data_IF_000559562304
#
_entry.id   IF_000559562304
#
_cell.length_a   1.000
_cell.length_b   1.000
_cell.length_c   1.000
_cell.angle_alpha   90.00
_cell.angle_beta   90.00
_cell.angle_gamma   90.00
#
_symmetry.space_group_name_H-M   'P 1'
#
loop_
_entity.id
_entity.type
_entity.pdbx_description
1 polymer ?
#
# COMPACT_ATOMS: atom_id res chain seq x y z
N UNK A 1 -3.72 44.43 22.00
CA UNK A 1 -3.39 44.37 20.67
C UNK A 1 -3.21 42.86 20.61
N UNK A 2 -3.76 41.99 21.53
CA UNK A 2 -3.40 40.50 21.32
C UNK A 2 -4.80 39.42 21.46
N UNK A 3 -5.96 39.94 20.79
CA UNK A 3 -7.33 39.11 20.95
C UNK A 3 -7.41 38.80 19.53
N UNK A 4 -6.72 38.63 18.71
CA UNK A 4 -7.23 38.47 17.32
C UNK A 4 -6.22 36.57 16.53
N UNK A 5 -5.29 37.06 17.44
CA UNK A 5 -4.43 35.58 17.01
C UNK A 5 -4.68 34.18 17.53
N UNK A 6 -5.57 34.29 18.68
CA UNK A 6 -6.44 33.66 19.05
C UNK A 6 -7.51 32.31 18.68
N UNK A 7 -8.07 33.28 17.63
CA UNK A 7 -9.61 33.32 16.99
C UNK A 7 -8.80 32.16 15.72
N UNK A 8 -9.06 31.09 15.85
CA UNK A 8 -9.52 29.89 14.64
C UNK A 8 -8.79 29.12 14.06
N UNK A 9 -8.06 28.35 14.82
CA UNK A 9 -7.12 26.89 13.83
C UNK A 9 -8.10 26.64 13.78
N UNK A 10 -8.99 26.39 12.71
CA UNK A 10 -9.83 25.36 12.05
C UNK A 10 -9.17 23.98 11.41
N UNK A 11 -7.51 23.83 11.27
CA UNK A 11 -7.09 23.15 10.83
C UNK A 11 -5.74 22.93 11.08
N UNK A 12 -5.97 21.14 11.22
CA UNK A 12 -4.81 20.66 11.93
C UNK A 12 -3.93 19.69 10.40
N UNK A 13 -2.50 19.69 10.81
CA UNK A 13 -1.59 18.83 9.55
C UNK A 13 -1.36 18.06 10.45
N UNK A 14 -1.42 17.26 10.00
CA UNK A 14 -1.22 15.49 10.40
C UNK A 14 -0.21 14.74 9.39
N UNK A 15 1.11 13.85 10.29
CA UNK A 15 1.45 12.48 8.93
C UNK A 15 0.98 11.62 9.27
N UNK A 16 0.83 11.11 8.32
CA UNK A 16 0.03 9.56 8.34
C UNK A 16 1.39 8.81 8.07
N UNK A 17 1.27 6.95 9.03
CA UNK A 17 2.25 6.36 8.86
C UNK A 17 2.50 5.87 7.94
N UNK A 18 1.46 6.47 6.63
CA UNK A 18 2.23 5.86 5.08
C UNK A 18 3.56 7.01 4.46
N UNK A 19 3.14 7.94 5.34
CA UNK A 19 4.44 9.02 4.89
C UNK A 19 3.96 10.49 4.27
N UNK A 20 2.53 10.23 3.94
CA UNK A 20 2.02 11.90 3.58
C UNK A 20 1.64 12.65 4.59
N UNK A 21 1.88 13.52 4.09
CA UNK A 21 1.10 14.42 5.09
C UNK A 21 -0.43 15.35 4.61
N UNK A 22 -1.25 15.11 5.60
CA UNK A 22 -2.34 15.28 5.66
C UNK A 22 -3.08 16.67 6.73
N UNK A 23 -4.17 17.26 5.81
CA UNK A 23 -5.30 18.70 6.60
C UNK A 23 -6.42 18.25 7.06
N UNK A 24 -6.79 18.10 8.63
CA UNK A 24 -8.18 17.74 9.18
C UNK A 24 -8.36 18.73 9.78
N UNK A 25 -9.90 19.02 9.94
CA UNK A 25 -10.71 19.68 10.81
C UNK A 25 -9.84 19.66 11.96
N UNK A 26 -9.74 20.74 13.09
CA UNK A 26 -9.57 20.54 14.32
C UNK A 26 -10.36 19.90 15.19
N UNK A 27 -11.46 20.05 14.89
CA UNK A 27 -12.81 19.30 15.86
C UNK A 27 -13.09 18.28 15.33
N UNK A 28 -11.90 17.37 14.69
CA UNK A 28 -11.77 15.88 15.01
C UNK A 28 -11.08 15.36 16.31
N UNK A 29 -11.79 14.36 16.57
CA UNK A 29 -11.10 13.39 17.89
C UNK A 29 -10.01 12.57 17.54
N UNK A 30 -9.05 12.74 18.21
CA UNK A 30 -7.68 12.09 18.37
C UNK A 30 -7.68 11.63 19.75
N UNK A 31 -7.03 10.24 20.27
CA UNK A 31 -6.36 9.84 21.08
C UNK A 31 -4.97 9.88 21.01
N UNK A 32 -4.63 10.48 22.20
CA UNK A 32 -3.07 10.06 22.84
C UNK A 32 -2.22 9.59 22.49
N UNK A 33 -1.57 8.91 21.89
CA UNK A 33 -0.34 7.63 22.12
C UNK A 33 -0.51 7.08 21.12
N UNK A 34 0.44 6.11 20.78
CA UNK A 34 0.35 4.81 19.97
C UNK A 34 -0.45 3.83 20.06
N UNK A 35 -0.97 3.08 18.99
CA UNK A 35 -1.65 1.72 19.15
C UNK A 35 -1.12 0.68 19.66
N UNK A 36 -1.46 0.04 20.65
CA UNK A 36 -0.83 -1.45 21.37
C UNK A 36 -0.67 -2.38 20.34
N UNK A 37 -0.06 -3.38 20.98
CA UNK A 37 0.51 -4.81 19.73
C UNK A 37 1.69 -4.24 18.73
N UNK A 38 2.53 -3.26 18.89
CA UNK A 38 3.38 -3.17 17.62
C UNK A 38 4.33 -3.98 17.81
N UNK A 39 4.92 -4.63 16.99
CA UNK A 39 6.29 -5.68 16.43
C UNK A 39 5.37 -6.49 15.58
N UNK A 40 4.43 -7.05 15.60
CA UNK A 40 3.81 -8.50 15.54
C UNK A 40 4.45 -8.85 14.27
N UNK A 41 4.62 -7.59 13.20
CA UNK A 41 4.89 -7.92 11.80
C UNK A 41 6.45 -8.04 11.42
N UNK A 42 7.52 -8.16 12.44
CA UNK A 42 8.80 -8.39 12.44
C UNK A 42 8.68 -10.23 13.00
N UNK A 43 8.00 -10.72 13.84
CA UNK A 43 8.33 -11.95 13.48
C UNK A 43 7.76 -13.00 12.18
N UNK A 44 8.73 -13.52 11.46
CA UNK A 44 8.34 -14.06 10.59
C UNK A 44 7.59 -15.53 10.47
N UNK A 45 6.47 -15.70 9.62
CA UNK A 45 5.09 -16.83 9.37
C UNK A 45 6.17 -18.14 9.06
N UNK A 46 6.62 -18.73 9.71
CA UNK A 46 7.85 -19.92 9.26
C UNK A 46 6.54 -21.01 8.53
N UNK A 47 5.46 -21.36 8.61
CA UNK A 47 4.72 -22.15 9.04
C UNK A 47 3.24 -21.98 8.00
N UNK A 48 2.81 -22.30 6.89
CA UNK A 48 2.23 -22.52 6.00
C UNK A 48 0.42 -22.23 6.56
N UNK A 49 0.53 -23.16 7.75
CA UNK A 49 -0.60 -23.13 8.75
C UNK A 49 -0.60 -21.94 9.20
N UNK A 50 -0.22 -21.50 9.58
CA UNK A 50 -0.50 -20.32 10.76
C UNK A 50 -0.53 -19.21 10.07
N UNK A 51 -0.40 -19.21 8.47
CA UNK A 51 -0.61 -18.27 7.71
C UNK A 51 -2.97 -18.74 7.31
N UNK A 52 -2.91 -19.87 7.19
CA UNK A 52 -3.46 -20.43 7.15
C UNK A 52 -5.34 -19.85 8.37
N UNK A 53 -4.24 -20.31 9.42
CA UNK A 53 -5.28 -19.59 10.56
C UNK A 53 -5.08 -18.05 10.86
N UNK A 54 -4.36 -17.44 9.94
CA UNK A 54 -4.68 -15.82 10.09
C UNK A 54 -5.63 -15.39 9.31
N UNK A 55 -5.87 -16.56 7.92
CA UNK A 55 -7.14 -15.76 7.40
C UNK A 55 -8.41 -16.36 7.14
N UNK A 56 -7.96 -17.70 7.59
CA UNK A 56 -9.60 -17.72 8.34
C UNK A 56 -10.71 -17.10 8.75
N UNK A 57 -9.82 -16.09 9.88
CA UNK A 57 -10.62 -15.07 10.38
C UNK A 57 -10.81 -13.82 10.20
N UNK A 58 -10.45 -14.13 8.95
CA UNK A 58 -10.57 -12.96 8.08
C UNK A 58 -10.98 -13.07 6.62
N UNK A 59 -11.39 -12.82 5.66
CA UNK A 59 -11.52 -13.12 4.25
C UNK A 59 -11.19 -13.64 3.60
N UNK A 60 -11.47 -14.35 3.00
CA UNK A 60 -10.88 -16.07 2.27
C UNK A 60 -10.13 -15.21 0.94
N UNK A 61 -8.77 -14.91 1.27
CA UNK A 61 -7.28 -14.81 0.08
C UNK A 61 -6.58 -15.48 0.47
N UNK A 62 -6.49 -16.64 1.00
CA UNK A 62 -5.22 -17.59 0.96
C UNK A 62 -5.72 -19.05 0.58
N UNK A 63 -5.06 -19.53 0.34
CA UNK A 63 -4.04 -19.58 -0.61
C UNK A 63 -4.13 -18.87 -1.99
N UNK A 64 -3.01 -18.27 -2.07
CA UNK A 64 -3.03 -17.15 -4.14
C UNK A 64 -2.33 -18.28 -4.73
N UNK A 65 -2.97 -18.48 -6.05
CA UNK A 65 -1.85 -19.16 -7.01
C UNK A 65 -1.61 -18.53 -7.74
N UNK A 66 -0.85 -18.65 -8.42
CA UNK A 66 0.00 -17.43 -9.45
C UNK A 66 -0.48 -17.37 -11.48
N UNK A 67 -1.13 -16.38 -11.42
CA UNK A 67 -1.94 -16.10 -13.05
C UNK A 67 -1.24 -16.82 -13.62
N UNK A 68 -0.10 -16.94 -14.01
CA UNK A 68 1.46 -17.66 -14.72
C UNK A 68 0.59 -19.38 -15.13
N UNK A 69 0.23 -20.16 -13.81
CA UNK A 69 0.17 -21.19 -13.65
C UNK A 69 -1.30 -21.59 -14.12
N UNK A 70 -2.33 -20.73 -14.33
CA UNK A 70 -3.57 -21.14 -14.65
C UNK A 70 -3.57 -21.05 -16.42
N UNK A 71 -4.65 -21.40 -16.84
CA UNK A 71 -4.74 -21.40 -18.16
C UNK A 71 -5.23 -20.22 -18.75
N UNK A 72 -5.08 -19.57 -20.08
CA UNK A 72 -5.22 -18.10 -20.80
C UNK A 72 -7.08 -17.77 -20.60
N UNK A 73 -7.77 -18.92 -20.22
CA UNK A 73 -8.92 -18.49 -20.04
C UNK A 73 -9.94 -18.11 -18.50
N UNK A 74 -8.24 -18.68 -17.62
CA UNK A 74 -8.39 -18.18 -16.34
C UNK A 74 -8.09 -16.76 -15.89
N UNK A 75 -7.15 -16.89 -16.29
CA UNK A 75 -6.10 -15.16 -16.23
C UNK A 75 -5.23 -14.82 -17.38
N UNK A 76 -5.31 -13.72 -17.33
CA UNK A 76 -4.40 -13.09 -18.70
C UNK A 76 -3.16 -13.50 -19.06
N UNK A 77 -2.38 -13.82 -17.21
CA UNK A 77 -0.88 -14.25 -17.93
C UNK A 77 -0.80 -15.39 -17.99
N UNK A 78 -2.44 -16.30 -18.33
CA UNK A 78 -2.37 -17.84 -17.97
C UNK A 78 -1.94 -18.16 -19.40
N UNK A 79 -1.29 -19.86 -19.72
CA UNK A 79 -1.16 -20.54 -20.66
C UNK A 79 0.19 -20.88 -21.17
N UNK A 80 0.46 -21.16 -22.19
CA UNK A 80 1.51 -21.14 -23.20
C UNK A 80 2.32 -22.77 -22.85
N UNK A 81 3.53 -22.56 -23.87
CA UNK A 81 3.72 -24.62 -23.17
C UNK A 81 5.07 -23.89 -22.74
N UNK A 82 5.64 -22.57 -22.11
CA UNK A 82 6.51 -22.43 -21.01
C UNK A 82 5.68 -21.12 -20.31
N UNK A 83 5.82 -21.27 -18.52
CA UNK A 83 5.22 -20.39 -18.11
C UNK A 83 6.04 -19.01 -17.99
N UNK A 84 5.04 -18.25 -18.65
CA UNK A 84 5.84 -16.42 -18.74
C UNK A 84 5.25 -15.77 -18.79
N UNK A 85 4.44 -14.94 -18.78
CA UNK A 85 3.70 -13.54 -19.08
C UNK A 85 3.44 -13.09 -20.45
N UNK A 86 4.42 -13.54 -21.37
CA UNK A 86 4.05 -12.86 -22.80
C UNK A 86 4.28 -11.93 -23.35
N UNK A 87 3.15 -11.07 -22.11
CA UNK A 87 3.36 -9.43 -22.76
C UNK A 87 3.88 -8.16 -21.39
N UNK A 88 3.79 -7.02 -22.09
CA UNK A 88 3.94 -6.21 -20.64
C UNK A 88 3.42 -6.58 -19.63
N UNK A 89 4.04 -6.43 -18.12
CA UNK A 89 3.46 -6.89 -16.87
C UNK A 89 2.63 -5.67 -16.02
N UNK A 90 3.09 -4.68 -16.52
CA UNK A 90 2.28 -3.04 -16.55
C UNK A 90 1.20 -2.42 -17.22
N UNK A 91 0.02 -2.54 -16.31
CA UNK A 91 -1.43 -2.14 -17.00
C UNK A 91 -1.82 -0.61 -16.59
N UNK A 92 -2.43 -0.19 -17.50
CA UNK A 92 -2.91 1.33 -17.69
C UNK A 92 -4.02 1.43 -16.41
N UNK A 93 -4.20 2.62 -15.79
CA UNK A 93 -5.30 2.54 -14.84
C UNK A 93 -6.42 2.46 -15.56
N UNK A 94 -6.76 2.84 -16.17
CA UNK A 94 -8.12 2.53 -17.45
C UNK A 94 -8.41 1.57 -17.99
N UNK A 95 -7.32 0.59 -17.71
CA UNK A 95 -7.84 -0.81 -18.43
C UNK A 95 -9.27 -1.57 -17.89
N UNK A 96 -9.89 -2.28 -18.54
CA UNK A 96 -11.12 -2.82 -18.58
C UNK A 96 -10.42 -3.98 -16.73
N UNK A 97 -11.80 -3.85 -16.22
CA UNK A 97 -11.32 -5.02 -15.03
C UNK A 97 -10.86 -6.27 -15.00
N UNK A 98 -11.07 -7.15 -16.08
CA UNK A 98 -10.56 -8.19 -16.34
C UNK A 98 -9.13 -8.39 -16.50
N UNK A 99 -8.69 -7.04 -17.24
CA UNK A 99 -7.25 -6.54 -17.79
C UNK A 99 -6.16 -6.02 -16.93
N UNK A 100 -7.08 -5.43 -15.76
CA UNK A 100 -6.15 -5.36 -14.56
C UNK A 100 -5.63 -6.22 -13.83
N UNK A 101 -4.27 -6.58 -14.63
CA UNK A 101 -3.42 -7.26 -13.49
C UNK A 101 -2.01 -6.93 -14.08
N UNK A 102 -1.29 -7.50 -12.90
CA UNK A 102 0.01 -7.11 -13.17
C UNK A 102 0.29 -5.75 -11.71
N UNK A 103 1.56 -5.27 -12.40
CA UNK A 103 1.70 -3.69 -11.58
C UNK A 103 0.99 -2.57 -12.76
N UNK A 104 0.03 -2.41 -11.73
CA UNK A 104 -1.27 -1.16 -12.13
C UNK A 104 -0.74 -0.15 -12.13
N UNK A 105 -0.89 0.83 -13.20
CA UNK A 105 0.23 2.21 -12.99
C UNK A 105 1.19 2.39 -12.46
N UNK A 106 1.92 1.68 -12.80
CA UNK A 106 3.32 1.58 -12.06
C UNK A 106 4.26 2.83 -12.33
N UNK A 107 4.42 3.88 -12.11
CA UNK A 107 5.64 4.70 -12.36
C UNK A 107 6.66 4.37 -12.60
N UNK A 108 7.03 3.51 -12.04
CA UNK A 108 8.96 3.00 -11.87
C UNK A 108 8.66 1.26 -11.43
N UNK A 109 9.43 0.45 -12.00
CA UNK A 109 9.56 -1.04 -11.93
C UNK A 109 11.20 -1.31 -11.12
N UNK A 110 11.27 -2.38 -10.42
CA UNK A 110 12.47 -2.81 -10.13
C UNK A 110 12.69 -2.84 -8.60
N UNK A 111 13.67 -3.13 -7.81
CA UNK A 111 13.74 -3.03 -6.16
C UNK A 111 14.27 -1.21 -6.12
N UNK A 112 13.87 -1.09 -5.35
CA UNK A 112 14.12 0.58 -4.88
C UNK A 112 15.38 0.37 -3.60
N UNK A 113 16.49 0.97 -4.67
CA UNK A 113 17.53 1.21 -4.11
C UNK A 113 17.78 2.71 -3.59
N UNK A 114 18.38 3.11 -2.98
CA UNK A 114 19.73 4.62 -2.59
C UNK A 114 18.03 5.55 -1.86
N UNK A 115 16.90 5.06 -1.80
CA UNK A 115 15.34 6.41 -1.43
C UNK A 115 15.34 7.21 -0.17
N UNK A 116 16.14 6.09 0.36
CA UNK A 116 16.47 6.68 1.74
C UNK A 116 16.97 8.08 1.92
N UNK A 117 18.28 7.90 1.13
CA UNK A 117 18.84 9.09 1.16
C UNK A 117 18.07 10.37 0.38
N UNK A 118 16.86 10.36 -0.58
CA UNK A 118 16.78 10.84 -1.18
C UNK A 118 15.25 11.12 -0.81
N UNK A 119 14.98 10.76 0.18
CA UNK A 119 13.24 10.79 1.16
C UNK A 119 13.87 12.11 2.04
N UNK A 120 15.39 11.90 2.55
CA UNK A 120 15.67 12.76 3.90
C UNK A 120 16.32 13.85 2.96
N UNK A 121 16.71 14.43 1.93
CA UNK A 121 16.96 15.58 1.14
C UNK A 121 16.14 15.93 0.53
N UNK A 122 14.70 16.02 0.34
CA UNK A 122 13.23 16.71 0.29
C UNK A 122 13.31 17.57 1.19
N UNK A 123 13.56 19.23 0.96
CA UNK A 123 12.77 20.04 1.90
C UNK A 123 11.52 19.77 1.94
N UNK A 124 11.09 20.00 3.52
CA UNK A 124 9.85 20.06 4.28
C UNK A 124 9.26 21.29 3.53
N UNK A 125 8.45 21.21 2.27
CA UNK A 125 7.74 22.78 2.02
C UNK A 125 7.25 22.82 3.01
N UNK A 126 6.96 23.23 4.47
CA UNK A 126 6.25 24.13 5.12
C UNK A 126 6.04 25.63 4.35
N UNK A 127 5.14 25.55 3.43
CA UNK A 127 4.14 26.87 3.02
C UNK A 127 2.46 26.31 3.14
#
# INVERSE_FOLDING_TARGET
>A
MNYTIELLIRECRIKLPSGAKKVVSSGCRAMIGQVAGGGRTEKPLLKAGNAYHKFRVKRNCWPKVRGVAMNPVDHPHGGGNHQHIGHPGTVSRRAPPGQKVGLIAAKRTGRLRGQAAAAAAKPDKST
#
